data_IF_591508827909
#
_entry.id   IF_591508827909
#
_cell.length_a   1.000
_cell.length_b   1.000
_cell.length_c   1.000
_cell.angle_alpha   90.00
_cell.angle_beta   90.00
_cell.angle_gamma   90.00
#
_symmetry.space_group_name_H-M   'P 1'
#
loop_
_entity.id
_entity.type
_entity.pdbx_description
1 polymer ?
#
# COMPACT_ATOMS: atom_id res chain seq x y z
N UNK A 1 11.35 11.47 3.07
CA UNK A 1 10.12 10.01 3.76
C UNK A 1 9.80 8.92 2.67
N UNK A 2 8.64 8.45 3.00
CA UNK A 2 8.11 7.46 1.77
C UNK A 2 7.79 7.98 0.79
N UNK A 3 7.08 8.93 0.98
CA UNK A 3 6.06 10.20 -0.47
C UNK A 3 7.64 10.30 -1.58
N UNK A 4 8.90 10.83 -0.81
CA UNK A 4 9.89 11.60 -1.62
C UNK A 4 10.20 10.44 -2.16
N UNK A 5 10.72 9.21 -1.35
CA UNK A 5 11.28 7.95 -2.30
C UNK A 5 10.25 7.25 -2.84
N UNK A 6 8.98 7.66 -3.01
CA UNK A 6 8.27 6.78 -3.98
C UNK A 6 7.82 7.28 -5.12
N UNK A 7 7.71 9.34 -5.32
CA UNK A 7 7.75 9.91 -6.58
C UNK A 7 9.06 10.15 -6.88
N UNK A 8 10.75 9.88 -6.23
CA UNK A 8 11.77 10.42 -7.43
C UNK A 8 12.01 8.38 -7.61
N UNK A 9 11.72 7.66 -7.36
CA UNK A 9 12.17 6.44 -7.69
C UNK A 9 11.12 5.82 -8.74
N UNK A 10 9.69 6.95 -8.85
CA UNK A 10 9.06 6.41 -10.22
C UNK A 10 9.61 7.38 -11.24
N UNK A 11 10.03 8.67 -11.39
CA UNK A 11 10.75 9.15 -12.11
C UNK A 11 11.87 8.96 -12.67
N UNK A 12 12.58 7.71 -11.67
CA UNK A 12 13.43 7.31 -12.01
C UNK A 12 13.60 6.08 -12.96
N UNK A 13 12.58 5.67 -12.65
CA UNK A 13 12.12 4.21 -13.77
C UNK A 13 11.40 5.06 -15.03
N UNK A 14 10.61 5.92 -14.94
CA UNK A 14 9.97 6.50 -15.75
C UNK A 14 11.31 7.03 -17.25
N UNK A 15 12.48 7.74 -16.40
CA UNK A 15 13.40 8.42 -17.59
C UNK A 15 13.96 7.28 -18.02
N UNK A 16 13.96 6.13 -17.17
CA UNK A 16 14.57 4.91 -18.11
C UNK A 16 13.86 4.51 -18.70
N UNK A 17 12.54 4.74 -19.37
CA UNK A 17 11.90 4.08 -20.09
C UNK A 17 10.83 2.63 -19.52
N UNK A 18 10.99 2.44 -18.48
CA UNK A 18 10.41 1.47 -17.67
C UNK A 18 8.96 1.21 -17.66
N UNK A 19 8.37 0.15 -18.19
CA UNK A 19 7.17 0.39 -18.20
C UNK A 19 6.04 0.18 -17.22
N UNK A 20 6.63 -0.46 -15.98
CA UNK A 20 6.16 -0.64 -14.27
C UNK A 20 7.68 -0.74 -13.73
N UNK A 21 7.39 -0.18 -12.22
CA UNK A 21 7.83 -0.11 -11.10
C UNK A 21 7.07 -1.31 -9.94
N UNK A 22 7.40 -2.03 -9.60
CA UNK A 22 7.26 -2.49 -8.34
C UNK A 22 7.30 -1.89 -6.91
N UNK A 23 7.08 -1.63 -6.01
CA UNK A 23 7.68 -1.07 -5.14
C UNK A 23 6.99 -1.97 -3.34
N UNK A 24 8.00 -2.26 -2.39
CA UNK A 24 7.84 -3.50 -2.28
C UNK A 24 8.43 -2.29 -0.39
N UNK A 25 7.88 -2.62 0.67
CA UNK A 25 8.22 -2.54 1.83
C UNK A 25 9.48 -3.56 2.26
N UNK A 26 9.88 -3.20 3.06
CA UNK A 26 11.42 -3.75 3.68
C UNK A 26 11.52 -5.29 3.76
N UNK A 27 10.34 -5.39 4.07
CA UNK A 27 10.57 -6.58 5.20
C UNK A 27 9.36 -7.81 4.63
N UNK A 28 9.15 -7.37 3.05
CA UNK A 28 8.62 -8.21 2.00
C UNK A 28 9.26 -9.88 2.08
N UNK A 29 8.54 -10.86 2.05
CA UNK A 29 9.47 -12.14 2.00
C UNK A 29 8.64 -12.96 0.71
N UNK A 30 9.65 -13.55 0.26
CA UNK A 30 9.46 -14.11 -1.19
C UNK A 30 9.14 -15.47 -0.14
N UNK A 31 7.94 -16.45 -0.37
CA UNK A 31 7.75 -17.50 0.16
C UNK A 31 7.98 -18.69 -0.82
N UNK A 32 8.28 -18.45 -2.08
CA UNK A 32 8.15 -19.61 -3.01
C UNK A 32 9.33 -19.28 -4.49
N UNK A 33 10.21 -20.38 -4.46
CA UNK A 33 10.76 -20.55 -5.69
C UNK A 33 9.72 -19.48 -6.99
N UNK A 34 10.18 -18.72 -8.26
CA UNK A 34 9.61 -18.39 -9.23
C UNK A 34 8.33 -16.95 -8.79
N UNK A 35 8.31 -16.63 -7.26
CA UNK A 35 7.61 -15.58 -7.32
C UNK A 35 7.31 -14.20 -8.17
N UNK A 36 8.81 -14.24 -8.98
CA UNK A 36 8.60 -13.33 -10.10
C UNK A 36 7.67 -13.33 -10.89
N UNK A 37 7.56 -14.54 -11.61
CA UNK A 37 7.01 -15.33 -12.81
C UNK A 37 5.73 -15.34 -12.66
N UNK A 38 5.56 -15.44 -10.93
CA UNK A 38 3.61 -15.47 -10.68
C UNK A 38 3.26 -13.70 -10.77
N UNK A 39 4.09 -13.07 -10.35
CA UNK A 39 3.66 -11.61 -10.50
C UNK A 39 3.85 -11.08 -11.89
N UNK A 40 4.75 -11.62 -12.93
CA UNK A 40 4.63 -10.84 -13.89
C UNK A 40 3.51 -11.72 -14.67
N UNK A 41 3.10 -12.69 -14.53
CA UNK A 41 1.65 -13.41 -14.87
C UNK A 41 0.28 -12.45 -14.10
N UNK A 42 0.21 -12.09 -13.43
CA UNK A 42 -0.47 -11.11 -12.89
C UNK A 42 -0.36 -9.87 -13.82
N UNK A 43 0.52 -9.46 -13.68
CA UNK A 43 1.19 -8.19 -14.53
C UNK A 43 0.25 -8.43 -16.00
N UNK A 44 0.43 -8.97 -16.75
CA UNK A 44 -0.14 -9.70 -17.76
C UNK A 44 -2.02 -9.87 -17.70
N UNK A 45 -2.21 -10.53 -16.61
CA UNK A 45 -3.45 -10.95 -16.74
C UNK A 45 -4.47 -9.76 -16.69
N UNK A 46 -4.16 -8.86 -15.73
CA UNK A 46 -4.67 -7.42 -15.16
C UNK A 46 -4.74 -6.15 -16.24
N UNK A 47 -3.78 -7.03 -16.92
CA UNK A 47 -3.58 -4.96 -18.19
C UNK A 47 -5.60 -4.82 -18.45
N UNK A 48 -5.89 -3.93 -18.91
CA UNK A 48 -4.79 -2.23 -18.28
C UNK A 48 -4.99 -2.37 -16.81
N UNK A 49 -4.21 -2.01 -15.87
CA UNK A 49 -4.48 -0.94 -14.36
C UNK A 49 -3.62 -0.32 -14.30
N UNK A 50 -3.77 0.57 -13.48
CA UNK A 50 -2.58 1.95 -13.22
C UNK A 50 -1.93 1.64 -11.98
N UNK A 51 -2.85 0.25 -10.78
CA UNK A 51 -1.79 -0.09 -9.65
C UNK A 51 -2.39 -1.44 -9.46
N UNK A 52 -1.68 -2.22 -9.20
CA UNK A 52 -1.83 -3.63 -9.29
C UNK A 52 -0.91 -4.09 -7.67
N UNK A 53 -1.99 -3.56 -6.68
CA UNK A 53 -1.13 -3.68 -5.07
C UNK A 53 -1.80 -4.98 -3.96
N UNK A 54 -1.47 -5.16 -3.20
CA UNK A 54 -1.92 -5.84 -2.50
C UNK A 54 -3.33 -5.26 -1.65
N UNK A 55 -4.09 -6.00 -1.40
CA UNK A 55 -4.83 -5.60 0.17
C UNK A 55 -4.34 -6.32 1.79
N UNK A 56 -4.94 -5.87 2.79
CA UNK A 56 -4.50 -6.20 4.41
C UNK A 56 -5.07 -7.52 4.33
N UNK A 57 -4.62 -8.72 4.68
CA UNK A 57 -5.15 -9.81 4.80
C UNK A 57 -4.87 -10.37 6.62
N UNK A 58 -4.12 -9.40 7.39
CA UNK A 58 -4.42 -9.50 8.84
C UNK A 58 -5.09 -9.45 9.35
N UNK A 59 -5.26 -9.93 10.61
CA UNK A 59 -6.38 -9.60 11.61
C UNK A 59 -6.32 -8.51 12.69
N UNK A 60 -5.49 -7.76 12.53
CA UNK A 60 -4.81 -6.70 13.79
C UNK A 60 -5.94 -5.81 13.54
N UNK A 61 -7.50 -5.73 12.32
CA UNK A 61 -8.39 -4.50 12.20
C UNK A 61 -9.68 -5.22 12.50
N UNK A 62 -9.91 -6.45 12.78
CA UNK A 62 -11.03 -7.10 12.76
C UNK A 62 -11.84 -6.67 13.90
N UNK A 63 -11.36 -6.21 15.35
CA UNK A 63 -11.82 -5.51 16.27
C UNK A 63 -12.61 -4.09 15.91
N UNK A 64 -12.11 -3.49 15.04
CA UNK A 64 -12.73 -2.06 14.88
C UNK A 64 -12.34 -1.41 13.27
N UNK A 65 -12.84 -2.47 12.45
CA UNK A 65 -12.82 -2.65 11.12
C UNK A 65 -13.89 -1.16 10.66
N UNK A 66 -15.23 -1.32 11.07
CA UNK A 66 -16.53 -0.35 10.91
C UNK A 66 -16.10 0.92 11.36
N UNK A 67 -14.55 1.27 11.95
CA UNK A 67 -14.20 2.47 12.93
C UNK A 67 -12.86 2.81 11.96
N UNK A 68 -12.54 2.17 10.62
CA UNK A 68 -11.57 2.59 9.77
C UNK A 68 -11.82 3.37 8.62
N UNK A 69 -11.76 4.53 8.00
CA UNK A 69 -11.88 5.13 7.24
C UNK A 69 -11.76 4.35 6.02
N UNK A 70 -12.98 4.27 5.10
CA UNK A 70 -13.21 3.76 3.81
C UNK A 70 -11.74 3.37 2.78
N UNK A 71 -11.01 4.83 2.76
CA UNK A 71 -9.82 4.64 2.27
C UNK A 71 -8.51 4.15 2.71
N UNK A 72 -8.62 4.30 4.00
CA UNK A 72 -7.54 3.27 4.71
C UNK A 72 -8.47 1.79 4.51
N UNK A 73 -9.72 1.24 4.91
CA UNK A 73 -9.73 0.16 4.78
C UNK A 73 -9.92 -0.66 3.41
N UNK A 74 -10.39 -0.17 2.08
CA UNK A 74 -9.83 -0.33 0.96
C UNK A 74 -8.28 -0.11 0.20
N UNK A 75 -7.42 0.68 0.80
CA UNK A 75 -6.04 0.74 0.58
C UNK A 75 -5.55 -0.47 -0.42
N UNK A 76 -4.65 -0.45 -1.71
CA UNK A 76 -3.90 -1.22 -1.64
C UNK A 76 -2.77 -0.70 -1.27
N UNK A 77 -1.78 -1.48 -0.49
CA UNK A 77 -1.14 -1.11 0.50
C UNK A 77 0.01 -0.51 -0.44
N UNK A 78 1.50 -0.04 0.34
CA UNK A 78 3.08 0.57 -0.18
C UNK A 78 3.26 -1.19 -1.25
N UNK A 79 2.64 -1.77 -0.81
CA UNK A 79 3.62 -3.41 -2.01
C UNK A 79 2.82 -3.04 -2.99
N UNK A 80 3.20 -2.60 -4.22
CA UNK A 80 2.24 -2.98 -5.36
C UNK A 80 3.10 -2.41 -6.68
N UNK A 81 2.05 -2.80 -7.91
CA UNK A 81 3.06 -2.46 -9.14
C UNK A 81 2.21 -1.51 -9.92
N UNK A 82 3.02 -0.87 -10.37
CA UNK A 82 2.39 0.97 -10.61
C UNK A 82 2.63 0.95 -12.09
N UNK A 83 1.85 0.68 -12.81
CA UNK A 83 2.04 0.78 -14.61
C UNK A 83 2.20 2.17 -14.52
N UNK A 84 3.79 2.55 -14.99
CA UNK A 84 4.37 4.08 -15.52
C UNK A 84 3.46 4.29 -16.70
N UNK A 85 3.28 3.05 -17.42
CA UNK A 85 2.50 3.70 -19.09
C UNK A 85 1.30 4.10 -19.03
N UNK A 86 0.34 3.88 -17.76
CA UNK A 86 -0.76 4.43 -17.80
C UNK A 86 -1.32 5.44 -17.53
N UNK A 87 -1.65 6.17 -17.94
CA UNK A 87 -2.15 8.26 -17.93
C UNK A 87 -2.46 8.73 -16.07
N UNK A 88 -3.47 7.41 -15.67
CA UNK A 88 -4.05 8.04 -14.09
C UNK A 88 -2.52 7.80 -13.48
N UNK A 89 -1.64 7.25 -13.68
CA UNK A 89 -0.20 6.83 -12.41
C UNK A 89 0.44 8.07 -12.27
N UNK A 90 0.33 8.97 -13.75
CA UNK A 90 1.16 10.31 -14.20
C UNK A 90 0.67 11.13 -12.91
N UNK A 91 -0.87 11.01 -13.44
CA UNK A 91 -1.81 12.45 -13.13
C UNK A 91 -1.63 12.66 -11.10
N UNK A 92 -1.57 10.64 -10.85
CA UNK A 92 -1.15 10.62 -9.13
C UNK A 92 -0.14 11.58 -8.75
N UNK A 93 0.80 10.97 -9.79
CA UNK A 93 2.25 11.51 -9.16
C UNK A 93 2.02 13.04 -9.48
N UNK A 94 2.18 13.92 -10.44
CA UNK A 94 1.69 15.28 -10.64
C UNK A 94 0.98 15.99 -9.30
N UNK A 95 -0.18 15.17 -8.98
CA UNK A 95 -0.59 15.76 -8.10
C UNK A 95 -0.05 15.11 -6.36
N UNK A 96 0.62 14.04 -6.11
CA UNK A 96 1.76 14.19 -4.97
C UNK A 96 2.48 15.38 -4.35
N UNK A 97 3.25 15.15 -6.32
CA UNK A 97 4.06 16.76 -6.34
C UNK A 97 3.63 18.44 -6.26
N UNK A 98 2.20 18.29 -6.50
CA UNK A 98 1.67 19.34 -6.11
C UNK A 98 1.00 19.56 -4.72
N UNK A 99 0.97 18.68 -3.78
CA UNK A 99 0.61 18.53 -2.64
C UNK A 99 1.76 18.57 -1.53
N UNK A 100 3.26 18.39 -1.76
CA UNK A 100 4.30 18.31 -1.35
C UNK A 100 4.35 19.60 -0.45
N UNK A 101 4.13 20.56 -0.40
CA UNK A 101 4.33 21.58 0.34
C UNK A 101 3.19 21.78 1.40
N UNK A 102 1.80 20.81 1.81
CA UNK A 102 0.40 20.73 2.27
C UNK A 102 0.61 19.72 3.12
N UNK A 103 -0.32 20.21 3.91
CA UNK A 103 -0.14 19.30 4.80
C UNK A 103 -1.09 17.49 4.29
N UNK A 104 -1.05 17.43 3.10
CA UNK A 104 -1.40 15.62 2.43
C UNK A 104 0.29 15.41 2.13
N UNK A 105 1.53 15.87 2.26
CA UNK A 105 2.29 15.55 2.19
C UNK A 105 2.77 14.68 3.48
N UNK A 106 1.67 14.68 4.50
CA UNK A 106 2.28 13.96 6.09
C UNK A 106 1.55 12.45 5.67
N UNK A 107 0.71 12.39 4.82
CA UNK A 107 -0.01 11.10 4.81
C UNK A 107 0.89 10.56 3.71
N UNK A 108 1.07 9.61 4.17
CA UNK A 108 1.54 8.09 3.35
C UNK A 108 1.35 7.93 1.61
N UNK A 109 2.13 7.70 0.93
CA UNK A 109 1.84 8.41 -0.53
C UNK A 109 0.87 7.03 -0.97
N UNK A 110 0.29 5.72 -0.56
CA UNK A 110 -0.07 4.96 -0.59
C UNK A 110 -1.52 4.71 0.37
N UNK A 111 -1.45 5.29 1.02
CA UNK A 111 -2.80 5.92 1.85
C UNK A 111 -3.32 7.03 0.71
N UNK A 112 -2.23 7.64 0.39
CA UNK A 112 -2.58 8.99 -0.14
C UNK A 112 -3.86 8.73 -1.55
N UNK A 113 -3.14 7.74 -2.33
CA UNK A 113 -3.80 7.21 -3.48
C UNK A 113 -5.24 6.69 -3.56
N UNK A 114 -5.12 6.26 -2.22
CA UNK A 114 -6.33 5.44 -2.25
C UNK A 114 -7.60 6.73 -1.46
N UNK A 115 -7.26 7.83 -1.09
CA UNK A 115 -8.13 8.63 -0.45
C UNK A 115 -8.33 9.45 -1.71
N UNK A 116 -7.46 9.99 -2.89
CA UNK A 116 -7.73 9.84 -4.43
C UNK A 116 -8.88 9.81 -4.78
N UNK A 117 -8.28 7.95 -4.79
CA UNK A 117 -9.29 7.13 -5.94
C UNK A 117 -10.98 7.20 -4.71
N UNK A 118 -10.57 7.28 -3.89
CA UNK A 118 -11.79 7.32 -3.16
C UNK A 118 -12.95 8.11 -2.96
N UNK A 119 -12.20 9.28 -3.04
CA UNK A 119 -12.79 10.74 -3.12
C UNK A 119 -13.62 10.75 -4.66
N UNK A 120 -12.87 10.58 -5.73
CA UNK A 120 -13.44 10.48 -7.39
C UNK A 120 -14.57 9.70 -7.27
N UNK A 121 -14.05 8.28 -6.57
CA UNK A 121 -15.00 7.38 -6.84
C UNK A 121 -16.19 6.69 -5.89
N UNK A 122 -15.99 7.60 -4.67
CA UNK A 122 -17.66 7.36 -4.08
C UNK A 122 -17.99 8.69 -3.50
N UNK A 123 -17.26 9.79 -3.72
CA UNK A 123 -17.42 11.40 -3.16
C UNK A 123 -17.01 11.08 -2.03
N UNK A 124 -16.15 10.85 -1.22
CA UNK A 124 -16.29 10.75 0.30
C UNK A 124 -15.15 11.58 0.15
N UNK A 125 -15.06 12.85 1.15
CA UNK A 125 -13.87 13.43 1.07
C UNK A 125 -12.29 12.82 2.00
N UNK A 126 -11.36 13.24 1.59
CA UNK A 126 -10.33 13.06 2.27
C UNK A 126 -10.07 13.38 3.65
N UNK A 127 -10.30 12.48 4.67
CA UNK A 127 -9.83 12.56 6.43
C UNK A 127 -8.33 12.72 6.56
N UNK A 128 -8.10 13.86 7.69
CA UNK A 128 -6.81 13.72 7.96
C UNK A 128 -6.19 13.24 9.21
N UNK A 129 -5.28 11.73 8.75
CA UNK A 129 -5.10 11.05 9.56
C UNK A 129 -4.71 11.14 10.65
N UNK A 130 -4.21 12.95 11.42
CA UNK A 130 -3.32 13.06 12.63
C UNK A 130 -4.44 13.80 12.78
N UNK A 131 -5.53 13.58 13.69
CA UNK A 131 -6.36 14.34 14.53
C UNK A 131 -5.52 15.42 15.25
N UNK A 132 -4.55 14.95 16.21
CA UNK A 132 -4.09 15.54 17.02
C UNK A 132 -2.48 17.08 16.64
N UNK A 133 -2.80 17.33 14.91
CA UNK A 133 -2.21 17.94 13.97
C UNK A 133 -3.03 19.55 14.65
N UNK A 134 -2.10 20.31 14.72
CA UNK A 134 -3.07 21.39 14.79
C UNK A 134 -2.47 22.74 13.28
N UNK A 135 -3.51 23.15 12.96
CA UNK A 135 -2.79 24.27 11.99
C UNK A 135 -2.57 25.50 12.59
N UNK A 136 -1.28 26.24 12.03
CA UNK A 136 -0.45 26.67 13.13
C UNK A 136 -1.15 28.18 12.91
N UNK A 137 -1.68 28.34 11.74
CA UNK A 137 -2.63 29.96 11.02
C UNK A 137 -4.00 29.96 11.78
N UNK A 138 -4.72 28.83 11.75
CA UNK A 138 -5.74 28.78 12.47
C UNK A 138 -5.81 28.31 13.98
N UNK A 139 -4.74 27.86 14.45
CA UNK A 139 -5.19 27.06 16.01
C UNK A 139 -5.96 26.13 15.98
N UNK A 140 -6.58 25.16 14.74
CA UNK A 140 -7.48 24.57 14.71
C UNK A 140 -6.94 23.25 14.50
N UNK A 141 -7.53 22.01 14.51
CA UNK A 141 -7.48 20.47 13.77
C UNK A 141 -7.23 21.07 12.27
N UNK A 142 -6.14 20.40 11.52
CA UNK A 142 -5.81 20.56 10.38
C UNK A 142 -7.01 19.69 9.74
N UNK A 143 -8.00 20.30 8.78
CA UNK A 143 -8.87 19.64 7.89
C UNK A 143 -8.44 19.83 6.50
N UNK A 144 -8.15 18.89 6.02
CA UNK A 144 -7.80 18.55 4.07
C UNK A 144 -8.79 19.52 2.76
N UNK A 145 -8.36 20.43 2.28
CA UNK A 145 -9.93 20.98 1.50
C UNK A 145 -9.66 19.97 -0.20
N UNK A 146 -11.41 19.23 0.13
CA UNK A 146 -11.60 18.99 -1.06
C UNK A 146 -11.52 19.12 -2.19
N UNK A 147 -10.70 17.98 -2.87
CA UNK A 147 -10.40 18.28 -4.33
C UNK A 147 -11.35 17.08 -5.17
N UNK A 148 -12.61 16.65 -4.89
CA UNK A 148 -13.48 15.76 -5.15
C UNK A 148 -13.80 16.03 -6.47
N UNK A 149 -14.29 17.71 -7.56
CA UNK A 149 -14.04 17.57 -8.85
C UNK A 149 -13.15 17.24 -9.57
N UNK A 150 -11.76 17.21 -9.12
CA UNK A 150 -10.48 17.04 -9.84
C UNK A 150 -10.47 15.47 -9.87
N UNK A 151 -10.58 14.60 -8.65
CA UNK A 151 -10.83 13.28 -8.62
C UNK A 151 -11.62 12.49 -9.21
N UNK A 152 -13.23 13.37 -9.46
CA UNK A 152 -14.23 12.84 -9.97
C UNK A 152 -14.13 13.03 -11.35
N UNK A 153 -12.96 13.91 -11.84
CA UNK A 153 -12.90 14.10 -13.30
C UNK A 153 -12.52 12.74 -13.83
N UNK A 154 -10.99 12.19 -12.91
CA UNK A 154 -9.79 10.70 -12.85
C UNK A 154 -11.21 9.80 -13.47
N UNK A 155 -12.03 9.53 -12.18
CA UNK A 155 -12.99 8.35 -12.07
C UNK A 155 -14.00 8.67 -13.37
N UNK A 156 -14.21 9.53 -13.69
CA UNK A 156 -15.18 9.76 -14.92
C UNK A 156 -14.39 8.67 -16.36
N UNK A 157 -12.88 9.35 -16.35
CA UNK A 157 -12.22 9.52 -17.33
C UNK A 157 -11.50 7.76 -17.59
N UNK A 158 -10.85 7.38 -15.99
CA UNK A 158 -10.30 5.89 -15.90
C UNK A 158 -11.34 5.11 -15.15
N UNK A 159 -12.21 5.24 -14.88
CA UNK A 159 -13.00 4.60 -14.10
C UNK A 159 -13.54 3.10 -14.48
N UNK A 160 -13.80 3.13 -15.69
CA UNK A 160 -14.32 1.74 -16.43
C UNK A 160 -13.73 0.80 -16.78
N UNK A 161 -12.20 0.93 -16.31
CA UNK A 161 -11.41 0.03 -16.97
C UNK A 161 -10.80 -0.94 -15.26
N UNK A 162 -11.41 -0.03 -13.91
CA UNK A 162 -10.75 -0.91 -13.04
C UNK A 162 -9.32 -0.89 -12.72
N UNK A 163 -9.01 0.77 -12.77
CA UNK A 163 -7.32 0.52 -12.76
C UNK A 163 -6.67 0.25 -11.64
N UNK A 164 -7.72 0.17 -10.21
CA UNK A 164 -6.93 -0.27 -9.06
C UNK A 164 -7.19 -1.39 -8.60
N UNK A 165 -6.47 -2.13 -8.73
CA UNK A 165 -6.68 -4.10 -8.72
C UNK A 165 -5.69 -4.50 -7.84
N UNK A 166 -6.42 -5.81 -7.11
CA UNK A 166 -5.68 -6.72 -6.33
C UNK A 166 -4.49 -7.71 -6.89
N UNK A 167 -3.81 -7.79 -6.31
CA UNK A 167 -3.03 -8.89 -6.85
C UNK A 167 -3.51 -10.34 -6.01
N UNK A 168 -3.49 -11.42 -6.48
CA UNK A 168 -2.99 -12.12 -5.90
C UNK A 168 -2.52 -13.22 -5.05
N UNK A 169 -1.32 -12.82 -5.90
CA UNK A 169 0.25 -13.07 -5.48
C UNK A 169 1.09 -12.11 -4.72
N UNK A 170 0.33 -10.84 -4.27
CA UNK A 170 1.49 -10.61 -3.33
C UNK A 170 -0.12 -10.19 -1.79
N UNK A 171 0.32 -10.96 -0.68
CA UNK A 171 -0.46 -10.31 0.51
C UNK A 171 0.44 -9.84 1.84
N UNK A 172 -0.49 -9.04 2.45
CA UNK A 172 0.19 -7.98 3.85
C UNK A 172 -0.74 -8.03 4.68
N UNK A 173 0.05 -9.22 5.58
CA UNK A 173 -0.64 -9.36 6.90
C UNK A 173 -0.38 -8.42 8.26
N UNK A 174 0.63 -6.98 7.46
CA UNK A 174 1.55 -6.50 8.69
C UNK A 174 2.31 -6.87 9.46
N UNK A 175 2.84 -5.44 11.03
CA UNK A 175 3.85 -6.26 11.24
C UNK A 175 3.62 -7.36 12.47
N UNK A 176 3.01 -8.52 11.99
CA UNK A 176 2.50 -9.54 12.86
C UNK A 176 3.82 -10.43 12.43
N UNK A 177 3.86 -11.32 13.32
CA UNK A 177 4.68 -12.97 13.25
C UNK A 177 3.32 -14.24 12.67
N UNK A 178 3.69 -14.37 11.72
CA UNK A 178 2.75 -15.83 10.95
C UNK A 178 3.50 -17.24 11.05
N UNK A 179 2.67 -18.12 11.12
CA UNK A 179 3.14 -19.10 10.85
C UNK A 179 3.31 -19.48 9.62
N UNK A 180 3.91 -20.35 8.62
CA UNK A 180 3.97 -20.58 7.48
C UNK A 180 2.51 -21.35 6.85
N UNK A 181 1.87 -21.66 7.78
CA UNK A 181 0.25 -22.52 7.37
C UNK A 181 -0.94 -21.08 7.47
N UNK A 182 -0.23 -20.15 7.81
CA UNK A 182 -1.02 -19.19 7.90
C UNK A 182 -1.04 -18.09 6.74
N UNK A 183 -0.03 -18.03 6.00
CA UNK A 183 0.31 -17.63 4.93
C UNK A 183 -0.41 -18.20 3.42
N UNK A 184 -0.69 -18.64 3.75
CA UNK A 184 -2.35 -19.60 2.76
C UNK A 184 -1.49 -19.83 1.40
N UNK A 185 -0.04 -20.40 1.28
CA UNK A 185 0.95 -20.00 0.06
C UNK A 185 1.18 -18.99 -0.99
N UNK A 186 0.43 -17.85 -0.68
CA UNK A 186 1.05 -16.36 -0.70
C UNK A 186 2.65 -16.34 -1.48
N UNK A 187 2.84 -16.22 -2.73
CA UNK A 187 4.07 -15.93 -2.97
C UNK A 187 5.03 -15.27 -2.60
N UNK A 188 4.40 -13.76 -2.39
CA UNK A 188 4.90 -12.67 -1.60
C UNK A 188 4.30 -12.24 -0.18
N UNK A 189 4.42 -12.14 0.57
CA UNK A 189 4.51 -11.59 2.04
C UNK A 189 4.42 -10.42 2.35
N UNK A 190 3.97 -9.35 3.00
CA UNK A 190 4.80 -8.45 3.89
C UNK A 190 3.81 -8.54 5.08
N UNK A 191 4.94 -9.05 6.10
CA UNK A 191 4.97 -8.64 7.32
C UNK A 191 6.37 -9.59 8.05
N UNK A 192 6.42 -9.65 9.33
CA UNK A 192 7.71 -10.73 10.36
C UNK A 192 7.77 -12.11 9.96
N UNK A 193 8.55 -12.23 8.79
CA UNK A 193 8.84 -14.14 8.45
C UNK A 193 8.52 -14.76 9.37
N UNK A 194 7.85 -15.89 8.30
CA UNK A 194 7.34 -16.63 8.93
C UNK A 194 8.48 -17.64 10.46
N UNK A 195 7.65 -17.74 10.95
CA UNK A 195 8.39 -18.24 12.08
C UNK A 195 8.83 -19.93 12.10
N UNK A 196 9.97 -20.54 11.74
CA UNK A 196 10.14 -21.88 12.06
C UNK A 196 8.94 -22.94 12.73
N UNK A 197 8.23 -23.86 11.73
CA UNK A 197 7.14 -24.60 11.84
C UNK A 197 8.05 -25.09 13.42
N UNK A 198 7.20 -25.21 14.56
CA UNK A 198 7.10 -26.25 15.47
C UNK A 198 7.02 -27.31 15.09
N UNK A 199 8.30 -28.12 15.42
CA UNK A 199 9.14 -29.73 15.76
C UNK A 199 8.89 -29.78 16.84
N UNK A 200 7.53 -30.79 17.64
CA UNK A 200 7.07 -31.45 18.67
C UNK A 200 8.48 -32.57 19.09
N UNK A 201 9.36 -32.84 17.86
CA UNK A 201 10.10 -33.81 18.23
C UNK A 201 11.22 -33.09 18.72
N UNK A 202 12.07 -31.84 18.44
CA UNK A 202 13.16 -31.13 19.38
C UNK A 202 12.79 -30.14 20.34
N UNK A 203 11.25 -29.58 20.11
CA UNK A 203 10.93 -28.97 21.21
C UNK A 203 9.49 -29.06 22.12
N UNK A 204 9.54 -29.23 23.01
CA UNK A 204 8.00 -28.85 24.12
C UNK A 204 7.06 -27.89 24.36
N UNK A 205 7.55 -26.22 24.02
CA UNK A 205 7.02 -25.43 23.19
C UNK A 205 8.00 -24.34 22.68
N UNK A 206 6.62 -23.49 22.38
CA UNK A 206 7.78 -22.26 21.38
C UNK A 206 7.05 -21.28 22.03
N UNK A 207 8.02 -20.60 22.51
CA UNK A 207 7.55 -18.94 22.56
C UNK A 207 7.63 -18.46 21.70
N UNK A 208 6.99 -17.26 20.99
CA UNK A 208 6.99 -16.49 20.35
C UNK A 208 7.22 -15.24 20.30
N UNK A 209 8.07 -14.38 20.72
CA UNK A 209 8.73 -13.28 21.16
C UNK A 209 8.19 -12.29 20.07
N UNK A 210 7.47 -11.17 19.72
CA UNK A 210 7.79 -10.34 18.93
C UNK A 210 8.31 -8.90 19.74
N UNK A 211 9.57 -8.81 19.05
CA UNK A 211 10.50 -7.52 19.14
C UNK A 211 10.42 -6.63 17.69
N UNK A 212 10.36 -5.26 18.13
CA UNK A 212 10.28 -4.05 17.10
C UNK A 212 11.79 -3.34 16.77
N UNK A 213 12.79 -4.25 17.82
CA UNK A 213 14.08 -3.87 17.79
C UNK A 213 14.79 -3.97 16.77
N UNK A 214 15.80 -3.71 15.77
CA UNK A 214 16.60 -4.24 15.02
C UNK A 214 18.09 -4.52 15.43
N UNK A 215 18.26 -4.44 16.63
CA UNK A 215 19.62 -4.93 17.72
C UNK A 215 19.70 -5.72 18.59
N UNK A 216 19.42 -7.27 18.01
CA UNK A 216 20.31 -8.36 19.17
C UNK A 216 20.08 -9.59 17.94
N UNK A 217 21.14 -9.64 17.32
CA UNK A 217 22.04 -10.68 17.29
C UNK A 217 23.53 -10.42 16.39
N UNK A 218 24.29 -9.95 17.78
CA UNK A 218 25.18 -10.95 18.14
C UNK A 218 25.72 -12.35 18.48
#
# INVERSE_FOLDING_TARGET
GPNEQFRKTYQHMKSRGYASMILMEGDVQAQVDGWLDLLLSEVKSNQPFAVLGSKYDGDSWDNFKDQIPTALRDHLNGNAVYNITHPLVEKIIDELEAEQNTYFNAIPYDYRISQMWTEGSKGIPSDFPYKQMMDESTGNPVVLPSKMDLFKGWYDEYGEDHPMKVAHVLSNYGATNFLPEQVGGVPLVHGKGAYLPHDPNTHKITLVITDWEKDHAQ
#
